data_IF_089701424883
#
_entry.id   IF_089701424883
#
_cell.length_a   1.000
_cell.length_b   1.000
_cell.length_c   1.000
_cell.angle_alpha   90.00
_cell.angle_beta   90.00
_cell.angle_gamma   90.00
#
_symmetry.space_group_name_H-M   'P 1'
#
loop_
_entity.id
_entity.type
_entity.pdbx_description
1 polymer ?
#
# COMPACT_ATOMS: atom_id res chain seq x y z
N UNK A 1 8.68 8.95 1.89
CA UNK A 1 8.90 7.45 2.71
C UNK A 1 8.06 7.62 4.08
N UNK A 2 7.28 6.72 3.75
CA UNK A 2 6.35 5.80 5.40
C UNK A 2 6.76 4.38 5.44
N UNK A 3 7.16 3.93 7.37
CA UNK A 3 6.96 2.58 7.87
C UNK A 3 5.52 2.17 8.62
N UNK A 4 5.28 1.15 8.35
CA UNK A 4 4.11 0.95 9.30
C UNK A 4 2.82 1.65 9.36
N UNK A 5 2.54 2.68 10.40
CA UNK A 5 1.62 3.38 10.65
C UNK A 5 2.33 4.63 9.59
N UNK A 6 2.99 4.98 9.31
CA UNK A 6 3.88 6.14 8.13
C UNK A 6 3.19 5.69 6.67
N UNK A 7 3.27 4.32 6.70
CA UNK A 7 3.15 3.64 5.26
C UNK A 7 1.65 3.83 4.92
N UNK A 8 0.40 3.58 6.35
CA UNK A 8 -0.58 4.09 6.01
C UNK A 8 -0.73 5.38 5.54
N UNK A 9 -0.53 6.40 5.93
CA UNK A 9 -0.89 7.66 5.99
C UNK A 9 -0.14 7.63 4.35
N UNK A 10 1.36 7.79 3.81
CA UNK A 10 1.34 7.35 2.06
C UNK A 10 0.74 7.11 1.35
N UNK A 11 0.27 5.62 1.59
CA UNK A 11 -0.87 5.33 0.45
C UNK A 11 -1.99 5.66 0.10
N UNK A 12 -2.53 6.08 2.08
CA UNK A 12 -3.60 7.05 1.40
C UNK A 12 -3.83 7.86 1.11
N UNK A 13 -2.42 9.45 1.77
CA UNK A 13 -1.82 10.79 0.80
C UNK A 13 -2.06 10.70 -0.77
N UNK A 14 -1.43 9.49 -0.96
CA UNK A 14 -1.04 9.15 -2.86
C UNK A 14 -2.71 8.77 -3.54
N UNK A 15 -3.40 8.20 -2.34
CA UNK A 15 -5.16 7.54 -3.16
C UNK A 15 -6.00 8.82 -2.67
N UNK A 16 -5.80 10.00 -1.83
CA UNK A 16 -6.61 10.82 -1.85
C UNK A 16 -6.30 12.52 -2.57
N UNK A 17 -4.95 12.57 -2.43
CA UNK A 17 -4.33 13.78 -2.86
C UNK A 17 -4.42 13.75 -4.32
N UNK A 18 -4.48 14.28 -5.11
CA UNK A 18 -4.70 14.52 -6.47
C UNK A 18 -3.93 15.84 -6.59
N UNK A 19 -3.38 16.10 -8.09
CA UNK A 19 -2.89 17.32 -8.04
C UNK A 19 -1.37 17.58 -7.20
N UNK A 20 -0.74 15.86 -6.88
CA UNK A 20 0.25 16.71 -6.08
C UNK A 20 1.67 16.53 -7.14
N UNK A 21 2.69 17.93 -6.96
CA UNK A 21 3.25 17.95 -7.00
C UNK A 21 4.74 17.01 -6.48
N UNK A 22 4.51 15.15 -6.79
CA UNK A 22 4.73 13.90 -5.84
C UNK A 22 6.15 13.22 -6.83
N UNK A 23 6.89 12.95 -6.83
CA UNK A 23 8.01 12.35 -7.91
C UNK A 23 7.63 10.91 -7.62
N UNK A 24 7.63 10.12 -6.50
CA UNK A 24 7.41 9.20 -5.84
C UNK A 24 7.04 8.99 -4.56
N UNK A 25 6.27 7.78 -4.02
CA UNK A 25 6.09 7.65 -3.03
C UNK A 25 6.69 5.82 -2.21
N UNK A 26 7.20 5.71 -1.24
CA UNK A 26 7.90 4.56 -0.68
C UNK A 26 6.63 4.21 0.79
N UNK A 27 5.49 3.57 0.55
CA UNK A 27 5.29 3.00 1.89
C UNK A 27 5.66 1.55 2.01
N UNK A 28 6.51 1.23 3.15
CA UNK A 28 6.57 0.03 3.65
C UNK A 28 6.00 -0.14 4.82
N UNK A 29 5.90 -1.64 4.75
CA UNK A 29 5.58 -2.64 5.86
C UNK A 29 4.34 -1.77 6.02
N UNK A 30 2.70 -1.41 5.68
CA UNK A 30 2.03 -1.44 6.52
C UNK A 30 1.35 -2.27 6.95
N UNK A 31 0.68 -1.64 8.18
CA UNK A 31 -0.08 -2.76 9.05
C UNK A 31 -1.30 -3.17 8.35
N UNK A 32 -2.08 -2.69 7.97
CA UNK A 32 -3.18 -2.71 6.55
C UNK A 32 -3.23 -1.41 5.91
N UNK A 33 -4.23 -2.10 4.58
CA UNK A 33 -4.37 -0.99 3.64
C UNK A 33 -5.83 -0.43 3.29
N UNK A 34 -5.76 0.53 2.49
CA UNK A 34 -7.11 1.11 1.88
C UNK A 34 -6.92 0.46 0.13
N UNK A 35 -7.34 -0.62 0.13
CA UNK A 35 -7.42 -1.44 -0.93
C UNK A 35 -7.85 -0.33 -1.82
N UNK A 36 -7.85 -0.30 -3.63
CA UNK A 36 -8.14 0.48 -4.77
C UNK A 36 -9.93 -0.01 -5.28
N UNK A 37 -10.75 -0.64 -4.02
CA UNK A 37 -11.50 -1.31 -4.35
C UNK A 37 -12.72 -0.48 -4.08
N UNK A 38 -13.32 -0.16 -4.76
CA UNK A 38 -15.04 0.42 -4.52
C UNK A 38 -16.24 -0.65 -4.35
N UNK A 39 -15.67 -1.71 -4.07
CA UNK A 39 -16.98 -2.68 -3.69
C UNK A 39 -16.77 -3.00 -2.21
N UNK A 40 -15.51 -2.38 -1.35
CA UNK A 40 -15.19 -2.57 -0.10
C UNK A 40 -15.29 -1.62 0.45
N UNK A 41 -15.95 -1.29 1.80
CA UNK A 41 -15.80 -0.15 2.66
C UNK A 41 -14.90 0.61 3.17
N UNK A 42 -14.87 2.06 2.87
CA UNK A 42 -13.72 2.73 3.30
C UNK A 42 -13.92 2.33 4.82
N UNK A 43 -12.48 2.34 5.73
CA UNK A 43 -11.19 2.58 5.07
C UNK A 43 -10.41 1.56 4.36
N UNK A 44 -10.96 0.29 4.58
CA UNK A 44 -10.24 -1.02 4.20
C UNK A 44 -10.56 -0.94 2.56
N UNK A 45 -11.43 -0.02 1.85
CA UNK A 45 -11.33 -0.27 0.02
C UNK A 45 -12.13 1.27 0.14
N UNK A 46 -12.40 1.56 -0.76
CA UNK A 46 -12.98 2.80 -1.69
C UNK A 46 -14.47 3.05 -1.42
N UNK A 47 -15.32 1.68 -0.98
CA UNK A 47 -16.98 2.08 -1.05
C UNK A 47 -16.89 3.27 0.20
N UNK A 48 -18.20 4.03 -0.45
CA UNK A 48 -18.29 5.70 0.48
C UNK A 48 -17.31 6.48 1.06
N UNK A 49 -15.98 6.01 0.15
CA UNK A 49 -14.50 7.39 0.63
C UNK A 49 -15.13 8.58 -0.17
N UNK A 50 -16.10 8.55 -1.08
CA UNK A 50 -16.46 10.09 -1.79
C UNK A 50 -15.36 9.88 -3.19
N UNK A 51 -14.22 8.92 -3.33
CA UNK A 51 -13.45 8.48 -4.44
C UNK A 51 -13.03 7.72 -4.95
N UNK A 52 -14.32 7.29 -5.73
CA UNK A 52 -14.51 6.21 -6.24
C UNK A 52 -14.77 6.27 -7.63
N UNK A 53 -14.07 7.53 -8.07
CA UNK A 53 -14.38 7.87 -10.23
C UNK A 53 -13.05 6.89 -10.67
N UNK A 54 -12.73 7.06 -11.94
CA UNK A 54 -12.26 6.67 -12.84
C UNK A 54 -11.43 7.62 -12.92
N UNK A 55 -11.26 9.37 -12.06
CA UNK A 55 -9.95 9.92 -12.33
C UNK A 55 -9.39 9.66 -11.05
N UNK A 56 -9.65 9.31 -9.89
CA UNK A 56 -9.07 8.87 -8.99
C UNK A 56 -8.20 7.70 -9.05
N UNK A 57 -9.32 6.57 -9.38
CA UNK A 57 -8.25 5.35 -9.69
C UNK A 57 -8.06 5.74 -10.61
N UNK A 58 -7.58 6.04 -11.66
CA UNK A 58 -6.34 6.81 -12.74
C UNK A 58 -5.21 7.50 -12.28
N UNK A 59 -5.37 8.13 -11.45
CA UNK A 59 -4.52 9.24 -10.67
C UNK A 59 -3.50 8.35 -9.82
N UNK A 60 -4.37 7.27 -9.28
CA UNK A 60 -3.71 6.94 -8.09
C UNK A 60 -2.74 5.16 -8.92
N UNK A 61 -3.39 5.05 -9.78
CA UNK A 61 -2.64 3.73 -10.72
C UNK A 61 -1.41 4.32 -11.12
N UNK A 62 -1.61 5.60 -11.83
CA UNK A 62 -0.41 6.85 -12.75
C UNK A 62 0.71 6.96 -12.03
N UNK A 63 0.11 6.79 -10.27
CA UNK A 63 1.21 7.78 -9.47
C UNK A 63 2.82 6.47 -9.36
N UNK A 64 3.89 7.31 -8.86
CA UNK A 64 4.64 6.28 -8.66
C UNK A 64 5.07 6.07 -7.39
N UNK A 65 4.16 4.85 -6.86
CA UNK A 65 4.33 4.27 -5.60
C UNK A 65 5.15 3.20 -5.32
N UNK A 66 6.11 3.33 -4.81
CA UNK A 66 6.23 2.43 -4.19
C UNK A 66 5.99 1.33 -3.23
N UNK A 67 5.36 0.11 -3.44
CA UNK A 67 4.66 -0.79 -2.27
C UNK A 67 6.27 -1.52 -1.75
N UNK A 68 6.81 -1.51 -0.70
CA UNK A 68 8.23 -1.77 0.23
C UNK A 68 8.00 -2.99 1.13
N UNK A 69 8.31 -4.19 0.81
CA UNK A 69 7.54 -5.11 1.60
C UNK A 69 9.13 -6.00 2.41
N UNK A 70 9.27 -5.99 3.87
CA UNK A 70 10.24 -7.00 4.10
C UNK A 70 9.97 -8.62 4.34
N UNK A 71 10.22 -9.20 3.92
CA UNK A 71 9.97 -10.82 3.62
C UNK A 71 9.81 -11.75 4.78
N UNK A 72 10.34 -10.52 6.01
CA UNK A 72 10.35 -11.48 7.40
C UNK A 72 9.43 -10.71 8.38
N UNK A 73 8.46 -9.83 7.52
CA UNK A 73 7.48 -9.31 8.28
C UNK A 73 6.13 -9.88 8.45
N UNK A 74 6.53 -11.29 8.89
CA UNK A 74 5.46 -12.43 8.35
C UNK A 74 4.75 -12.51 10.11
N UNK A 75 5.06 -12.07 11.04
CA UNK A 75 4.60 -12.74 12.25
C UNK A 75 3.04 -12.06 12.51
N UNK A 76 2.08 -13.15 12.66
CA UNK A 76 0.68 -13.00 12.80
C UNK A 76 0.13 -12.64 14.22
N UNK A 77 1.43 -12.56 15.33
CA UNK A 77 1.00 -12.21 16.58
C UNK A 77 1.59 -10.83 17.39
N UNK A 78 2.32 -10.35 16.24
CA UNK A 78 2.76 -8.79 16.91
C UNK A 78 1.71 -7.86 17.57
N UNK A 79 2.38 -7.45 18.60
CA UNK A 79 1.04 -6.79 19.37
C UNK A 79 0.85 -5.84 18.80
N UNK A 80 1.63 -4.76 18.20
CA UNK A 80 1.30 -3.87 17.09
C UNK A 80 0.21 -3.80 15.70
N UNK A 81 0.42 -5.05 15.26
CA UNK A 81 -0.85 -5.32 14.06
C UNK A 81 -2.35 -5.73 14.44
N UNK A 82 -2.76 -5.07 13.78
CA UNK A 82 -4.41 -4.95 14.07
C UNK A 82 -4.95 -6.04 13.43
N UNK A 83 -6.31 -7.05 13.72
CA UNK A 83 -6.69 -7.76 13.65
C UNK A 83 -8.34 -7.71 14.23
N UNK A 84 -8.85 -7.61 12.86
CA UNK A 84 -10.43 -7.60 12.71
C UNK A 84 -10.84 -7.94 11.30
N UNK A 85 -11.89 -8.82 11.42
CA UNK A 85 -12.48 -9.21 9.90
C UNK A 85 -11.81 -8.38 8.72
N UNK A 86 -11.94 -7.32 8.72
CA UNK A 86 -11.53 -6.48 7.31
C UNK A 86 -9.61 -6.38 7.20
N UNK A 87 -9.36 -6.61 8.09
CA UNK A 87 -7.51 -6.34 8.02
C UNK A 87 -7.33 -7.70 7.83
N UNK A 88 -7.69 -8.85 8.30
CA UNK A 88 -7.45 -9.96 8.03
C UNK A 88 -7.56 -10.62 7.19
N UNK A 89 -8.72 -10.21 6.10
CA UNK A 89 -9.18 -10.52 4.83
C UNK A 89 -8.12 -9.75 3.80
N UNK A 90 -7.21 -8.99 4.08
CA UNK A 90 -6.06 -8.61 3.58
C UNK A 90 -4.81 -9.61 3.45
N UNK A 91 -5.08 -10.46 4.76
CA UNK A 91 -4.06 -10.94 5.01
C UNK A 91 -3.44 -11.59 6.98
N UNK A 92 -2.72 -12.21 7.32
CA UNK A 92 -2.39 -12.54 8.66
C UNK A 92 -1.28 -11.90 9.36
N UNK A 93 -0.65 -11.14 8.32
CA UNK A 93 0.93 -10.47 8.74
C UNK A 93 0.93 -9.68 7.56
N UNK A 94 2.00 -8.68 8.14
CA UNK A 94 2.08 -7.60 7.11
C UNK A 94 2.46 -7.55 5.69
N UNK A 95 3.47 -8.48 5.19
CA UNK A 95 4.02 -8.61 4.08
C UNK A 95 2.53 -9.19 3.19
N UNK A 96 1.91 -9.95 4.10
CA UNK A 96 0.88 -11.00 2.84
C UNK A 96 -0.34 -9.88 2.64
N UNK A 97 -0.38 -8.67 3.72
CA UNK A 97 -0.90 -7.54 3.23
C UNK A 97 -0.53 -6.64 2.57
N UNK A 98 0.68 -6.77 2.34
CA UNK A 98 1.23 -5.52 1.08
C UNK A 98 0.70 -6.63 -0.38
N UNK A 99 1.46 -7.72 -0.30
CA UNK A 99 1.10 -8.85 -1.35
C UNK A 99 -0.46 -8.31 -2.02
N UNK A 100 -1.13 -8.87 -0.89
CA UNK A 100 -2.83 -8.46 -0.90
C UNK A 100 -3.50 -7.02 -1.88
N UNK A 101 -2.79 -6.05 -1.39
CA UNK A 101 -2.58 -4.57 -1.61
C UNK A 101 -1.98 -4.01 -2.82
N UNK A 102 -1.01 -4.98 -3.74
CA UNK A 102 -0.26 -4.76 -4.93
C UNK A 102 -0.91 -5.38 -6.21
N UNK A 103 -1.25 -6.72 -5.46
CA UNK A 103 -2.21 -7.35 -6.76
C UNK A 103 -3.64 -7.21 -6.79
N UNK A 104 -4.47 -6.59 -5.75
CA UNK A 104 -5.59 -5.63 -6.02
C UNK A 104 -5.66 -4.53 -6.89
N UNK A 105 -4.03 -3.65 -6.66
CA UNK A 105 -3.88 -2.75 -7.57
C UNK A 105 -3.63 -2.97 -9.42
N UNK A 106 -2.53 -3.99 -9.06
CA UNK A 106 -2.59 -4.28 -10.90
C UNK A 106 -3.76 -4.82 -11.28
N UNK A 107 -4.51 -5.61 -10.60
CA UNK A 107 -5.86 -6.41 -11.33
C UNK A 107 -6.76 -5.28 -11.52
N UNK A 108 -6.94 -4.59 -10.66
CA UNK A 108 -8.17 -3.57 -10.87
C UNK A 108 -7.81 -2.69 -11.65
N UNK A 109 -6.40 -1.82 -11.86
CA UNK A 109 -6.09 -1.06 -12.75
C UNK A 109 -6.47 -1.64 -14.53
N UNK A 110 -5.71 -3.24 -14.75
CA UNK A 110 -5.97 -4.06 -15.77
C UNK A 110 -7.43 -4.30 -16.43
N UNK A 111 -8.37 -4.75 -15.37
CA UNK A 111 -9.48 -4.61 -15.53
C UNK A 111 -10.00 -3.37 -16.19
N UNK A 112 -10.15 -2.17 -15.73
CA UNK A 112 -10.21 -1.11 -16.02
C UNK A 112 -9.49 -0.46 -16.87
N UNK A 113 -8.34 -0.95 -17.67
CA UNK A 113 -7.18 -0.76 -18.78
C UNK A 113 -7.22 0.87 -18.27
N UNK A 114 -6.81 0.86 -16.89
CA UNK A 114 -5.65 1.68 -16.41
C UNK A 114 -4.38 1.35 -16.72
N UNK A 115 -3.23 2.58 -17.00
CA UNK A 115 -1.88 2.65 -16.11
C UNK A 115 -2.02 2.37 -15.21
N UNK A 116 -0.62 1.38 -14.88
CA UNK A 116 -0.35 1.04 -13.56
C UNK A 116 1.17 1.12 -13.42
N UNK A 117 1.52 2.45 -12.48
CA UNK A 117 2.64 2.33 -12.61
C UNK A 117 3.69 2.03 -10.93
N UNK A 118 3.15 1.68 -10.40
CA UNK A 118 3.20 1.20 -9.05
C UNK A 118 4.45 -0.08 -9.27
N UNK A 119 5.35 0.01 -8.34
CA UNK A 119 6.44 -0.79 -8.47
C UNK A 119 6.27 -1.95 -6.73
N UNK A 120 6.76 -2.78 -6.89
CA UNK A 120 6.49 -3.99 -5.32
C UNK A 120 7.86 -3.92 -5.54
N UNK A 121 8.80 -3.72 -4.45
CA UNK A 121 10.22 -3.83 -4.07
C UNK A 121 10.13 -4.91 -3.03
N UNK A 122 10.81 -6.19 -2.99
CA UNK A 122 11.21 -7.42 -1.81
C UNK A 122 11.92 -6.87 -0.60
N UNK A 123 12.26 -6.69 0.34
CA UNK A 123 13.61 -6.43 1.16
C UNK A 123 13.83 -7.59 1.85
N UNK A 124 15.17 -8.36 1.54
CA UNK A 124 15.49 -9.71 1.82
C UNK A 124 15.95 -9.56 3.12
N UNK A 125 15.39 -10.25 4.01
CA UNK A 125 15.88 -11.07 5.32
C UNK A 125 15.44 -9.76 6.24
N UNK A 126 14.45 -8.73 6.24
CA UNK A 126 13.90 -7.78 6.92
C UNK A 126 12.87 -8.14 7.19
N UNK A 127 12.19 -7.91 8.52
CA UNK A 127 11.18 -7.81 9.12
C UNK A 127 10.60 -6.64 9.50
N UNK A 128 10.06 -6.58 10.59
CA UNK A 128 9.38 -5.07 10.92
C UNK A 128 10.22 -3.87 11.82
N UNK A 129 11.38 -3.43 10.40
CA UNK A 129 12.28 -2.92 11.07
C UNK A 129 12.07 -1.49 10.06
N UNK A 130 12.49 -0.34 10.32
CA UNK A 130 12.15 1.16 10.12
C UNK A 130 13.88 1.42 9.73
N UNK A 131 14.58 1.15 10.33
CA UNK A 131 15.71 1.77 9.92
C UNK A 131 17.03 0.61 8.63
N UNK A 132 15.88 -0.67 8.43
CA UNK A 132 16.76 -1.74 7.82
C UNK A 132 15.73 -1.15 6.28
N UNK A 133 14.44 -1.03 6.55
CA UNK A 133 13.80 -0.68 5.66
C UNK A 133 14.08 0.57 4.85
N UNK A 134 13.84 1.82 5.71
CA UNK A 134 14.46 3.24 4.86
C UNK A 134 15.77 2.64 4.34
N UNK A 135 16.87 2.27 4.81
CA UNK A 135 18.66 2.14 4.15
C UNK A 135 18.02 1.24 2.96
N UNK A 136 17.16 0.74 2.84
CA UNK A 136 16.75 -0.42 1.72
C UNK A 136 16.44 0.06 0.70
N UNK A 137 15.40 1.27 0.93
CA UNK A 137 14.42 1.61 -0.17
C UNK A 137 14.88 3.33 -0.24
N UNK A 138 15.30 3.94 0.39
CA UNK A 138 16.14 5.08 0.35
C UNK A 138 16.15 5.72 -1.11
N UNK A 139 16.98 4.23 -2.09
CA UNK A 139 17.12 4.82 -3.34
C UNK A 139 16.32 4.83 -4.23
N UNK A 140 15.37 4.55 -3.93
CA UNK A 140 14.12 4.58 -4.84
C UNK A 140 13.43 5.72 -4.95
N UNK A 141 13.89 6.71 -4.08
CA UNK A 141 13.19 7.71 -4.11
C UNK A 141 14.32 9.23 -4.69
N UNK A 142 15.45 8.87 -4.83
CA UNK A 142 16.15 9.68 -5.90
C UNK A 142 16.20 9.46 -7.02
#
# INVERSE_FOLDING_TARGET
FGHSAGAQFVHRFVTFKQNLHLNKAVAANAGWYTVPNIQIEYPYGLKNSGYTDDTTLSHLFGSNLIVALGDQDIDPNDNSLRHDEQSDAQGLYRYARGEYYYSEGERISKDNNMVFNWKKVIVKGVAHDFEAMMVQTINYLL
#
